data_IF_402833524901
#
_entry.id   IF_402833524901
#
_cell.length_a   1.000
_cell.length_b   1.000
_cell.length_c   1.000
_cell.angle_alpha   90.00
_cell.angle_beta   90.00
_cell.angle_gamma   90.00
#
_symmetry.space_group_name_H-M   'P 1'
#
loop_
_entity.id
_entity.type
_entity.pdbx_description
1 polymer ?
#
# COMPACT_ATOMS: atom_id res chain seq x y z
N UNK A 1 9.09 -18.10 19.43
CA UNK A 1 8.88 -16.53 18.40
C UNK A 1 8.74 -15.41 19.24
N UNK A 2 9.98 -14.45 19.33
CA UNK A 2 9.77 -12.96 19.72
C UNK A 2 8.88 -11.96 19.53
N UNK A 3 7.45 -12.36 19.94
CA UNK A 3 6.29 -10.91 19.33
C UNK A 3 7.08 -9.37 19.64
N UNK A 4 8.32 -9.69 20.18
CA UNK A 4 8.80 -8.07 20.18
C UNK A 4 9.32 -7.91 19.23
N UNK A 5 9.75 -9.10 18.43
CA UNK A 5 11.09 -8.97 16.92
C UNK A 5 9.81 -8.07 15.52
N UNK A 6 8.13 -9.54 15.44
CA UNK A 6 7.74 -8.66 14.33
C UNK A 6 7.14 -7.56 14.64
N UNK A 7 6.70 -7.18 15.91
CA UNK A 7 6.32 -6.12 16.34
C UNK A 7 7.58 -4.58 15.85
N UNK A 8 8.90 -4.82 16.25
CA UNK A 8 9.26 -4.06 15.99
C UNK A 8 9.87 -3.96 14.54
N UNK A 9 9.73 -4.96 14.14
CA UNK A 9 9.79 -4.50 11.96
C UNK A 9 8.86 -4.16 11.69
N UNK A 10 7.43 -4.39 11.47
CA UNK A 10 6.20 -3.94 11.33
C UNK A 10 6.11 -2.30 12.00
N UNK A 11 6.29 -1.70 12.98
CA UNK A 11 6.50 -0.41 13.24
C UNK A 11 7.87 0.54 12.45
N UNK A 12 9.08 -0.16 12.69
CA UNK A 12 9.99 0.72 11.14
C UNK A 12 9.68 0.44 10.43
N UNK A 13 8.95 -0.53 9.81
CA UNK A 13 8.06 -0.28 8.13
C UNK A 13 6.46 0.62 8.30
N UNK A 14 6.28 1.36 9.12
CA UNK A 14 5.28 1.77 9.13
C UNK A 14 5.72 2.94 9.50
N UNK A 15 6.55 3.07 9.92
CA UNK A 15 7.58 4.53 10.21
C UNK A 15 7.86 4.80 8.77
N UNK A 16 8.21 4.06 8.23
CA UNK A 16 9.32 4.41 7.11
C UNK A 16 8.40 4.32 6.00
N UNK A 17 6.85 4.20 5.38
CA UNK A 17 5.87 3.88 5.17
C UNK A 17 5.26 5.73 5.20
N UNK A 18 5.18 5.88 6.21
CA UNK A 18 4.86 7.41 6.77
C UNK A 18 6.32 8.66 6.33
N UNK A 19 7.37 8.21 6.41
CA UNK A 19 8.25 8.90 5.46
C UNK A 19 8.29 9.17 4.18
N UNK A 20 8.29 7.92 3.74
CA UNK A 20 7.80 8.26 2.05
C UNK A 20 6.66 8.79 1.91
N UNK A 21 5.55 8.65 2.33
CA UNK A 21 4.45 9.51 1.61
C UNK A 21 4.48 11.04 2.11
N UNK A 22 5.12 11.61 3.44
CA UNK A 22 5.48 12.86 3.26
C UNK A 22 6.42 13.16 2.17
N UNK A 23 7.20 12.63 1.89
CA UNK A 23 8.13 12.33 0.00
C UNK A 23 7.68 12.46 -0.85
N UNK A 24 6.52 11.86 -0.77
CA UNK A 24 5.48 12.05 -2.41
C UNK A 24 4.17 13.06 -2.17
N UNK A 25 3.95 13.54 -0.98
CA UNK A 25 3.51 14.49 -0.82
C UNK A 25 3.85 15.99 -1.26
N UNK A 26 5.56 15.79 -0.77
CA UNK A 26 6.74 17.02 -1.30
C UNK A 26 6.59 17.29 -2.63
N UNK A 27 6.73 16.04 -3.05
CA UNK A 27 7.02 15.70 -4.61
C UNK A 27 6.00 16.42 -5.65
N UNK A 28 4.76 15.83 -5.01
CA UNK A 28 3.79 16.23 -5.32
C UNK A 28 3.02 17.77 -5.60
N UNK A 29 3.71 18.50 -4.60
CA UNK A 29 3.44 19.87 -4.09
C UNK A 29 4.04 20.76 -5.06
N UNK A 30 5.46 20.15 -5.33
CA UNK A 30 6.22 21.13 -5.89
C UNK A 30 6.00 20.99 -7.80
N UNK A 31 5.55 19.70 -8.09
CA UNK A 31 4.63 19.09 -9.05
C UNK A 31 4.06 20.07 -9.52
N UNK A 32 2.68 20.02 -8.43
CA UNK A 32 0.91 21.27 -8.63
C UNK A 32 1.39 22.32 -7.93
N UNK A 33 2.16 22.78 -7.97
CA UNK A 33 2.74 24.09 -7.20
C UNK A 33 1.35 25.01 -7.25
N UNK A 34 0.87 25.42 -8.21
CA UNK A 34 -0.42 26.08 -8.17
C UNK A 34 -1.40 25.35 -7.12
N UNK A 35 -1.70 24.18 -7.47
CA UNK A 35 -2.88 23.62 -6.70
C UNK A 35 -2.66 24.10 -4.99
N UNK A 36 -4.12 23.56 -4.58
CA UNK A 36 -4.06 23.83 -2.93
C UNK A 36 -3.07 22.75 -2.43
N UNK A 37 -2.69 23.41 -1.28
CA UNK A 37 -2.32 21.79 -0.35
C UNK A 37 -3.29 21.01 0.12
N UNK A 38 -4.33 21.02 0.06
CA UNK A 38 -5.76 19.88 0.29
C UNK A 38 -5.66 19.43 -1.01
N UNK A 39 -5.74 20.06 -1.77
CA UNK A 39 -6.21 19.07 -3.01
C UNK A 39 -4.46 18.00 -3.54
N UNK A 40 -3.28 18.41 -3.14
CA UNK A 40 -2.24 17.84 -3.16
C UNK A 40 -2.20 16.70 -2.28
N UNK A 41 -2.64 16.97 -1.48
CA UNK A 41 -2.62 15.92 0.27
C UNK A 41 -3.77 14.89 -0.50
N UNK A 42 -4.94 15.28 -0.70
CA UNK A 42 -6.05 14.27 -1.34
C UNK A 42 -5.38 13.23 -2.39
N UNK A 43 -5.07 14.01 -3.13
CA UNK A 43 -3.85 13.27 -4.68
C UNK A 43 -3.16 12.19 -3.85
N UNK A 44 -2.25 13.11 -2.86
CA UNK A 44 -0.75 12.13 -2.66
C UNK A 44 -1.35 10.48 -1.60
N UNK A 45 -2.69 10.58 -0.70
CA UNK A 45 -3.59 9.65 -0.42
C UNK A 45 -3.56 8.70 -0.89
N UNK A 46 -4.70 9.20 -1.97
CA UNK A 46 -5.66 8.81 -2.93
C UNK A 46 -4.29 7.33 -3.73
N UNK A 47 -3.37 8.33 -4.20
CA UNK A 47 -2.56 7.54 -4.64
C UNK A 47 -1.63 6.66 -4.15
N UNK A 48 -1.48 6.87 -2.79
CA UNK A 48 -0.87 5.62 -2.09
C UNK A 48 -1.80 4.89 -1.43
N UNK A 49 -3.05 4.95 -0.73
CA UNK A 49 -4.36 3.65 -1.05
C UNK A 49 -4.47 2.99 -2.39
N UNK A 50 -4.26 3.62 -3.54
CA UNK A 50 -4.81 2.56 -4.29
C UNK A 50 -3.12 1.94 -4.82
N UNK A 51 -2.16 2.35 -5.16
CA UNK A 51 -0.76 1.95 -5.64
C UNK A 51 0.44 1.08 -4.61
N UNK A 52 0.02 1.48 -3.08
CA UNK A 52 1.20 1.39 -2.36
C UNK A 52 0.94 0.02 -1.34
N UNK A 53 -0.50 0.83 -0.65
CA UNK A 53 -0.57 0.30 0.77
C UNK A 53 -1.45 -1.44 0.00
N UNK A 54 -2.23 -1.88 -1.14
CA UNK A 54 -2.85 -2.64 -1.26
C UNK A 54 -1.92 -3.99 -1.41
N UNK A 55 -0.82 -3.99 -1.83
CA UNK A 55 0.05 -5.39 -2.08
C UNK A 55 1.67 -4.71 -1.37
N UNK A 56 1.69 -3.44 -0.69
CA UNK A 56 3.07 -3.54 0.27
C UNK A 56 3.47 -4.76 1.53
N UNK A 57 1.84 -5.00 1.99
CA UNK A 57 2.29 -6.40 2.68
C UNK A 57 2.78 -7.68 2.44
N UNK A 58 1.55 -8.18 0.88
CA UNK A 58 2.00 -9.10 -0.08
C UNK A 58 3.66 -9.71 -0.36
N UNK A 59 4.28 -8.06 -0.84
CA UNK A 59 5.65 -8.32 -1.22
C UNK A 59 6.31 -8.89 0.29
N UNK A 60 6.23 -9.41 1.66
CA UNK A 60 6.67 -10.53 2.50
C UNK A 60 6.76 -11.93 1.54
N UNK A 61 6.13 -12.02 0.87
CA UNK A 61 6.29 -13.35 0.64
C UNK A 61 7.49 -13.42 -0.54
N UNK A 62 7.85 -12.25 -0.82
CA UNK A 62 9.25 -12.62 -1.60
C UNK A 62 10.06 -12.16 -0.69
N UNK A 63 11.35 -13.66 -0.67
CA UNK A 63 12.58 -13.24 -0.40
C UNK A 63 13.74 -12.55 -0.35
N UNK A 64 14.11 -12.40 0.82
CA UNK A 64 15.54 -11.34 0.61
C UNK A 64 15.24 -9.80 -0.54
N UNK A 65 14.17 -9.08 -0.06
CA UNK A 65 13.56 -7.95 -0.66
C UNK A 65 13.56 -6.94 0.59
N UNK A 66 14.22 -5.95 0.26
CA UNK A 66 14.54 -4.54 0.61
C UNK A 66 13.30 -3.67 0.73
N UNK A 67 13.33 -2.42 1.86
CA UNK A 67 11.93 -1.71 1.71
C UNK A 67 11.60 -1.42 0.77
N UNK A 68 12.93 -0.36 0.43
CA UNK A 68 12.86 0.08 -1.51
C UNK A 68 12.14 -0.61 -2.32
N UNK A 69 12.51 -1.72 -2.69
CA UNK A 69 12.09 -2.93 -3.21
C UNK A 69 10.68 -3.13 -2.94
N UNK A 70 10.20 -3.44 -2.06
CA UNK A 70 8.99 -3.73 -1.73
C UNK A 70 7.87 -2.77 -2.19
N UNK A 71 8.33 -1.20 -1.86
CA UNK A 71 7.64 0.15 -1.90
C UNK A 71 7.29 -0.07 -3.49
N UNK A 72 8.70 -0.21 -4.43
CA UNK A 72 8.73 -0.42 -5.91
C UNK A 72 7.76 -1.09 -6.08
N UNK A 73 7.96 -2.76 -6.02
CA UNK A 73 7.46 -3.57 -6.16
C UNK A 73 5.71 -3.62 -6.01
N UNK A 74 5.31 -2.90 -4.96
CA UNK A 74 3.83 -2.49 -5.01
C UNK A 74 3.33 -2.26 -5.51
N UNK A 75 4.18 -0.81 -6.45
CA UNK A 75 2.97 0.14 -7.24
C UNK A 75 2.48 -1.01 -8.28
N UNK A 76 3.26 -1.68 -9.60
CA UNK A 76 2.84 -2.72 -10.33
C UNK A 76 1.50 -3.73 -9.39
N UNK A 77 2.17 -4.30 -8.28
CA UNK A 77 1.21 -5.06 -8.22
C UNK A 77 -0.22 -4.91 -7.64
N UNK A 78 -0.33 -3.81 -6.74
CA UNK A 78 -1.32 -2.91 -6.44
C UNK A 78 -2.21 -2.82 -7.28
N UNK A 79 -1.56 -1.95 -8.95
CA UNK A 79 -2.41 -1.06 -9.93
C UNK A 79 -3.01 -2.89 -10.19
N UNK A 80 -2.37 -3.86 -10.41
CA UNK A 80 -3.06 -5.02 -11.06
C UNK A 80 -4.01 -5.43 -9.85
N UNK A 81 -3.71 -5.76 -8.87
CA UNK A 81 -4.79 -6.36 -8.06
C UNK A 81 -6.45 -5.53 -7.85
N UNK A 82 -5.95 -4.03 -7.85
CA UNK A 82 -7.16 -3.32 -7.49
C UNK A 82 -7.99 -2.88 -9.06
N UNK A 83 -7.09 -2.98 -9.87
CA UNK A 83 -7.48 -2.69 -11.42
C UNK A 83 -8.65 -4.04 -11.96
N UNK A 84 -7.64 -5.39 -11.48
CA UNK A 84 -8.27 -6.22 -12.24
C UNK A 84 -9.64 -6.75 -11.08
N UNK A 85 -9.70 -6.47 -10.21
CA UNK A 85 -10.43 -6.66 -9.09
C UNK A 85 -11.65 -5.75 -9.29
N UNK A 86 -11.56 -4.55 -10.01
CA UNK A 86 -12.73 -3.21 -10.03
C UNK A 86 -13.54 -3.60 -11.27
N UNK A 87 -12.36 -4.13 -12.06
CA UNK A 87 -13.33 -4.61 -13.38
C UNK A 87 -13.67 -5.38 -13.18
N UNK A 88 -13.58 -6.62 -12.50
CA UNK A 88 -15.09 -7.74 -12.74
C UNK A 88 -16.07 -7.09 -11.34
N UNK A 89 -16.17 -6.51 -10.25
CA UNK A 89 -16.56 -5.59 -9.67
C UNK A 89 -17.85 -4.88 -10.69
N UNK A 90 -17.24 -4.65 -11.48
CA UNK A 90 -17.67 -3.63 -12.53
C UNK A 90 -18.72 -4.24 -13.40
N UNK A 91 -17.96 -5.48 -13.93
CA UNK A 91 -19.26 -6.20 -14.32
C UNK A 91 -20.52 -7.08 -13.63
N UNK A 92 -20.05 -6.74 -12.40
CA UNK A 92 -21.23 -7.55 -11.68
C UNK A 92 -22.63 -6.39 -10.74
N UNK A 93 -21.64 -5.20 -11.69
CA UNK A 93 -23.05 -3.65 -11.24
C UNK A 93 -22.18 -3.25 -10.62
N UNK A 94 -21.12 -3.23 -9.49
CA UNK A 94 -20.30 -2.52 -8.41
C UNK A 94 -20.32 -1.18 -9.36
N UNK A 95 -20.37 0.17 -8.93
CA UNK A 95 -19.97 1.39 -9.65
C UNK A 95 -18.75 1.68 -9.15
N UNK A 96 -17.87 1.95 -10.10
CA UNK A 96 -16.21 2.12 -10.19
C UNK A 96 -15.82 2.85 -8.74
N UNK A 97 -16.84 4.06 -8.27
CA UNK A 97 -16.39 4.93 -7.33
C UNK A 97 -16.63 4.02 -6.16
N UNK A 98 -17.50 3.41 -6.16
CA UNK A 98 -17.06 2.23 -4.81
C UNK A 98 -16.01 1.14 -5.05
N UNK A 99 -15.82 0.94 -5.89
CA UNK A 99 -14.70 -0.35 -5.78
C UNK A 99 -13.41 0.11 -5.83
N UNK A 100 -13.06 1.87 -6.09
CA UNK A 100 -12.09 2.23 -5.42
C UNK A 100 -11.86 2.61 -4.06
N UNK A 101 -12.84 2.34 -3.36
CA UNK A 101 -13.11 2.66 -1.82
C UNK A 101 -13.02 0.96 -1.34
N UNK A 102 -13.59 -0.01 -1.67
CA UNK A 102 -13.73 -1.02 -0.71
C UNK A 102 -12.82 -2.04 -1.09
N UNK A 103 -11.85 -2.11 -2.41
CA UNK A 103 -11.01 -2.65 -3.06
C UNK A 103 -10.19 -2.90 -2.23
N UNK A 104 -9.25 -1.31 -2.49
CA UNK A 104 -7.81 -1.22 -1.87
C UNK A 104 -7.92 -1.27 -0.34
N UNK A 105 -9.10 -1.54 0.27
CA UNK A 105 -9.51 -1.51 1.42
C UNK A 105 -9.64 -3.15 1.47
N UNK A 106 -9.99 -4.15 1.61
CA UNK A 106 -9.98 -5.30 1.25
C UNK A 106 -8.57 -5.43 1.55
N UNK A 107 -7.79 -5.27 -0.03
CA UNK A 107 -6.54 -6.14 -0.21
C UNK A 107 -5.48 -5.36 0.74
N UNK A 108 -5.70 -4.20 1.36
CA UNK A 108 -4.64 -3.78 2.10
C UNK A 108 -4.65 -4.25 3.67
N UNK A 109 -6.24 -4.85 4.21
CA UNK A 109 -6.14 -5.53 5.32
C UNK A 109 -5.45 -7.19 4.86
N UNK A 110 -5.57 -7.94 3.83
CA UNK A 110 -5.12 -8.98 3.46
C UNK A 110 -4.02 -8.77 3.47
N UNK A 111 -2.89 -7.50 2.92
CA UNK A 111 -1.73 -7.44 2.44
C UNK A 111 -1.23 -7.30 4.21
N UNK A 112 -1.44 -6.24 5.03
CA UNK A 112 -1.37 -6.36 6.34
C UNK A 112 -1.02 -8.09 7.71
N UNK A 113 -2.36 -9.02 6.73
CA UNK A 113 -2.26 -10.16 7.47
C UNK A 113 -1.52 -11.19 7.19
N UNK A 114 -0.91 -10.83 5.77
CA UNK A 114 -0.20 -11.61 4.81
C UNK A 114 1.59 -11.60 5.53
N UNK A 115 1.88 -9.65 6.03
CA UNK A 115 2.83 -9.69 6.44
C UNK A 115 3.24 -10.03 8.21
N UNK A 116 1.82 -9.96 8.24
CA UNK A 116 1.90 -10.55 9.96
C UNK A 116 2.54 -12.09 10.18
N UNK A 117 1.40 -13.04 9.59
CA UNK A 117 1.90 -14.12 9.57
C UNK A 117 2.89 -14.66 8.82
N UNK A 118 3.77 -13.99 7.64
CA UNK A 118 4.89 -14.76 7.33
C UNK A 118 6.10 -14.20 8.01
N UNK A 119 5.85 -12.91 8.77
CA UNK A 119 6.87 -12.21 9.92
C UNK A 119 6.76 -13.58 10.75
N UNK A 120 5.47 -13.70 11.18
CA UNK A 120 5.41 -14.92 12.33
C UNK A 120 5.73 -16.50 12.36
N UNK A 121 5.97 -16.61 10.83
CA UNK A 121 6.66 -17.91 10.68
C UNK A 121 7.98 -17.54 9.93
N UNK A 122 8.45 -16.45 10.19
CA UNK A 122 9.82 -16.00 10.21
C UNK A 122 10.78 -17.10 11.08
N UNK A 123 10.99 -18.49 11.12
CA UNK A 123 11.89 -19.43 11.78
C UNK A 123 11.40 -20.27 11.44
N UNK A 124 11.29 -21.26 10.78
CA UNK A 124 11.40 -22.84 9.80
C UNK A 124 13.14 -22.78 9.61
#
# INVERSE_FOLDING_TARGET
MDNNAVSSKIKSDIKTLGISFVALFIILKLVFFNESITNTLLSTVGLYWILILPAFGLTYLIEDIEFLERLVISIPLSASIVGISSYYLGILGVPAVRSAYYVPALFVLLSAAVAYFKLKGFKE
#
